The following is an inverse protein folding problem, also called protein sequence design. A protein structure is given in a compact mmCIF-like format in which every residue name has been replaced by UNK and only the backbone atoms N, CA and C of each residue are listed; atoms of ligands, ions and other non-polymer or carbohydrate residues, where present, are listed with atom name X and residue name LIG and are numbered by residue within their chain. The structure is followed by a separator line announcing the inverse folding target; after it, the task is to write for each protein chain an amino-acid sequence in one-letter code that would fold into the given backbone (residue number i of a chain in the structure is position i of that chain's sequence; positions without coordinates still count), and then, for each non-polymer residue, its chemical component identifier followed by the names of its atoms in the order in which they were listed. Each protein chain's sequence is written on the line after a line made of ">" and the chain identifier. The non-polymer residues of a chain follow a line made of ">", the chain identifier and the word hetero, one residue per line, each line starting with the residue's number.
data_IF_660137679588
#
_entry.id   IF_660137679588
#
_cell.length_a   1.000
_cell.length_b   1.000
_cell.length_c   1.000
_cell.angle_alpha   90.00
_cell.angle_beta   90.00
_cell.angle_gamma   90.00
#
_symmetry.space_group_name_H-M   'P 1'
#
loop_
_entity.id
_entity.type
_entity.pdbx_description
1 polymer ?
#
# COMPACT_ATOMS: atom_id res chain seq x y z
N UNK A 1 -2.49 13.69 19.84
CA UNK A 1 -1.90 14.37 18.49
C UNK A 1 -0.34 14.05 18.81
N UNK A 2 0.11 13.59 17.40
CA UNK A 2 1.77 13.90 17.50
C UNK A 2 2.57 14.73 17.64
N UNK A 3 3.65 15.03 18.71
CA UNK A 3 3.93 16.28 18.86
C UNK A 3 4.72 16.72 17.25
N UNK A 4 5.31 18.12 17.30
CA UNK A 4 5.75 18.62 16.21
C UNK A 4 7.07 17.81 15.46
N UNK A 5 7.76 17.88 17.11
CA UNK A 5 9.25 17.00 17.06
C UNK A 5 9.00 15.46 16.04
N UNK A 6 8.05 14.84 16.63
CA UNK A 6 7.06 12.97 16.17
C UNK A 6 7.25 13.47 14.86
N UNK A 7 6.70 14.45 13.81
CA UNK A 7 6.18 14.91 12.73
C UNK A 7 7.61 14.90 12.15
N UNK A 8 8.26 15.62 11.96
CA UNK A 8 9.69 15.86 11.90
C UNK A 8 10.21 14.86 11.40
N UNK A 9 10.95 14.12 13.16
CA UNK A 9 11.11 12.38 13.10
C UNK A 9 10.48 11.45 11.92
N UNK A 10 9.23 11.34 11.75
CA UNK A 10 9.04 10.57 10.20
C UNK A 10 8.94 11.05 9.08
N UNK A 11 8.83 12.60 8.91
CA UNK A 11 9.36 13.13 7.58
C UNK A 11 10.94 13.16 7.11
N UNK A 12 11.62 12.62 8.28
CA UNK A 12 13.21 12.70 8.42
C UNK A 12 13.25 10.89 7.73
N UNK A 13 12.20 9.93 8.31
CA UNK A 13 12.42 8.36 8.19
C UNK A 13 11.98 8.07 6.88
N UNK A 14 10.94 8.92 6.01
CA UNK A 14 10.35 8.28 4.96
C UNK A 14 11.19 9.57 3.58
N UNK A 15 11.67 10.44 4.35
CA UNK A 15 13.07 10.82 3.49
C UNK A 15 14.09 9.56 3.43
N UNK A 16 14.41 8.85 4.33
CA UNK A 16 16.00 8.65 4.30
C UNK A 16 15.29 7.19 3.63
N UNK A 17 14.65 6.72 3.78
CA UNK A 17 13.61 5.53 2.99
C UNK A 17 13.52 6.09 1.34
N UNK A 18 13.07 7.19 1.41
CA UNK A 18 13.17 6.99 -0.29
C UNK A 18 14.60 7.55 -0.64
N UNK A 19 15.04 8.40 -0.36
CA UNK A 19 16.85 8.07 -0.77
C UNK A 19 17.27 7.01 -1.15
N UNK A 20 16.98 6.06 -0.05
CA UNK A 20 18.12 4.82 -0.04
C UNK A 20 17.40 3.60 -1.02
N UNK A 21 16.45 3.89 -1.07
CA UNK A 21 15.08 2.80 -1.99
C UNK A 21 14.79 2.71 -2.64
N UNK A 22 13.82 4.26 -2.61
CA UNK A 22 13.34 4.35 -3.97
C UNK A 22 14.13 5.41 -5.04
N UNK A 23 15.23 4.73 -6.18
CA UNK A 23 16.21 6.07 -6.45
C UNK A 23 15.43 6.79 -7.61
N UNK A 24 15.44 8.02 -7.48
CA UNK A 24 15.50 9.18 -8.22
C UNK A 24 16.48 9.30 -9.47
N UNK A 25 16.77 9.55 -9.96
CA UNK A 25 17.66 10.04 -11.34
C UNK A 25 18.62 11.83 -10.90
N UNK A 26 17.57 12.41 -9.61
CA UNK A 26 18.19 13.63 -9.17
C UNK A 26 18.01 14.12 -7.91
N UNK A 27 18.82 13.93 -7.19
CA UNK A 27 19.05 14.21 -5.71
C UNK A 27 18.22 15.63 -4.85
N UNK A 28 17.56 17.05 -5.97
CA UNK A 28 17.03 17.72 -5.49
C UNK A 28 15.55 17.26 -5.81
N UNK A 29 15.19 16.03 -6.50
CA UNK A 29 13.90 15.47 -6.19
C UNK A 29 13.06 14.86 -5.28
N UNK A 30 13.96 14.85 -3.84
CA UNK A 30 13.87 13.99 -2.42
C UNK A 30 13.29 15.05 -1.84
N UNK A 31 13.85 16.66 -2.44
CA UNK A 31 13.60 17.54 -1.52
C UNK A 31 11.84 18.24 -1.75
N UNK A 32 11.62 17.60 -3.10
CA UNK A 32 10.54 18.17 -3.99
C UNK A 32 9.00 17.18 -3.02
N UNK A 33 9.38 15.96 -3.36
CA UNK A 33 8.36 15.01 -2.74
C UNK A 33 7.87 15.35 -1.11
N UNK A 34 8.73 15.91 -0.23
CA UNK A 34 8.10 16.95 1.06
C UNK A 34 7.55 17.92 1.20
N UNK A 35 7.60 18.83 0.15
CA UNK A 35 7.66 19.74 -0.66
C UNK A 35 5.30 19.90 -0.45
N UNK A 36 5.43 18.97 -1.33
CA UNK A 36 4.08 18.57 -1.74
C UNK A 36 3.47 17.94 -0.58
N UNK A 37 3.64 18.08 0.82
CA UNK A 37 3.46 17.22 1.83
C UNK A 37 2.81 19.06 2.58
N UNK A 38 1.85 19.76 2.46
CA UNK A 38 1.34 21.02 3.06
C UNK A 38 2.02 20.19 4.70
N UNK A 39 2.07 22.14 5.33
CA UNK A 39 2.48 22.25 6.47
C UNK A 39 1.11 21.48 7.31
N UNK A 40 -0.17 21.48 7.18
CA UNK A 40 -1.48 21.22 7.67
C UNK A 40 -1.51 20.09 7.71
N UNK A 41 -0.46 19.14 6.57
CA UNK A 41 -1.37 17.38 6.43
C UNK A 41 -2.31 16.91 7.57
N UNK A 42 -3.09 16.43 7.63
CA UNK A 42 -4.01 15.85 8.00
C UNK A 42 -3.21 14.71 8.38
N UNK A 43 -3.14 14.16 9.65
CA UNK A 43 -2.12 13.11 10.86
C UNK A 43 -2.42 12.05 9.86
N UNK A 44 -3.62 11.58 8.84
CA UNK A 44 -3.84 9.91 7.92
C UNK A 44 -2.74 10.41 6.71
N UNK A 45 -2.69 11.33 6.00
CA UNK A 45 -1.36 11.61 5.13
C UNK A 45 0.02 11.07 5.39
N UNK A 46 0.09 12.05 6.19
CA UNK A 46 1.63 11.59 7.24
C UNK A 46 1.78 10.16 7.01
N UNK A 47 0.93 9.04 7.79
CA UNK A 47 0.60 8.28 8.47
C UNK A 47 0.83 7.12 6.51
N UNK A 48 -0.06 7.17 6.13
CA UNK A 48 -0.17 6.70 4.20
C UNK A 48 1.43 6.65 4.08
N UNK A 49 2.14 7.88 4.36
CA UNK A 49 3.68 8.26 3.69
C UNK A 49 4.51 7.51 4.42
N UNK A 50 4.53 7.34 5.60
CA UNK A 50 5.66 6.82 6.60
C UNK A 50 4.88 5.25 6.10
N UNK A 51 3.77 4.36 5.94
CA UNK A 51 3.49 3.06 5.84
C UNK A 51 4.08 2.72 4.08
N UNK A 52 4.08 3.83 3.32
CA UNK A 52 4.90 3.87 1.74
C UNK A 52 6.17 3.34 1.61
N UNK A 53 6.80 4.40 3.07
CA UNK A 53 8.12 4.48 3.40
C UNK A 53 8.71 3.26 3.55
N UNK A 54 7.92 2.06 4.63
CA UNK A 54 8.54 0.31 5.10
C UNK A 54 7.94 -0.78 3.68
N UNK A 55 7.54 -0.02 2.40
CA UNK A 55 6.76 -0.96 2.06
C UNK A 55 8.26 -0.38 1.01
N UNK A 56 8.28 0.02 0.76
CA UNK A 56 9.43 0.60 -0.40
C UNK A 56 10.56 -0.13 0.20
N UNK A 57 11.28 0.07 1.48
CA UNK A 57 11.96 -0.47 2.10
C UNK A 57 12.10 -2.19 2.17
N UNK A 58 10.59 -2.74 2.59
CA UNK A 58 10.88 -4.11 2.73
C UNK A 58 11.05 -4.55 1.01
N UNK A 59 10.38 -3.96 0.06
CA UNK A 59 10.27 -4.54 -1.38
C UNK A 59 12.01 -4.56 -1.94
N UNK A 60 13.25 -3.89 -1.49
CA UNK A 60 14.09 -3.59 -1.63
C UNK A 60 14.92 -4.48 -0.46
N UNK A 61 15.16 -4.55 0.72
CA UNK A 61 15.66 -5.42 1.22
C UNK A 61 15.60 -6.74 1.56
N UNK A 62 14.20 -7.03 1.86
CA UNK A 62 13.77 -8.67 1.78
C UNK A 62 13.44 -9.27 -0.02
N UNK A 63 13.11 -8.82 -0.57
CA UNK A 63 12.85 -9.24 -2.32
C UNK A 63 14.09 -9.20 -2.75
N UNK A 64 14.80 -7.62 -2.22
CA UNK A 64 15.75 -7.87 -3.46
C UNK A 64 15.96 -6.55 -4.99
N UNK A 65 14.18 -6.04 -4.44
CA UNK A 65 13.82 -5.10 -5.96
C UNK A 65 14.54 -3.92 -6.03
N UNK A 66 14.69 -3.39 -6.83
CA UNK A 66 15.38 -2.26 -7.39
C UNK A 66 13.98 -1.42 -7.38
N UNK A 67 13.95 -0.25 -6.57
CA UNK A 67 12.82 0.79 -7.30
C UNK A 67 13.33 1.73 -7.59
N UNK A 68 12.21 2.81 -8.85
CA UNK A 68 12.63 4.10 -9.04
C UNK A 68 11.15 4.85 -9.71
N UNK A 69 11.44 5.56 -8.80
CA UNK A 69 10.42 7.17 -9.09
C UNK A 69 10.38 7.22 -10.28
N UNK A 70 8.84 7.39 -10.87
CA UNK A 70 8.39 8.20 -12.40
C UNK A 70 7.40 9.10 -12.34
N UNK A 71 8.11 9.59 -13.29
CA UNK A 71 6.73 10.79 -13.98
C UNK A 71 6.69 12.32 -13.14
N UNK A 72 7.51 12.05 -12.00
CA UNK A 72 7.43 12.87 -11.08
C UNK A 72 8.57 13.53 -10.09
N UNK A 73 9.05 14.72 -9.52
CA UNK A 73 10.13 14.65 -8.85
C UNK A 73 9.70 14.47 -7.17
N UNK A 74 8.27 14.66 -7.22
CA UNK A 74 7.36 14.87 -6.28
C UNK A 74 6.22 13.30 -5.95
N UNK A 75 6.17 12.47 -5.04
CA UNK A 75 5.12 11.78 -3.97
C UNK A 75 4.14 12.59 -4.03
N UNK A 76 3.36 13.04 -5.08
CA UNK A 76 1.71 13.42 -4.82
C UNK A 76 0.95 12.52 -4.21
N UNK A 77 0.77 12.35 -2.88
CA UNK A 77 -0.19 11.54 -2.44
C UNK A 77 -1.65 12.21 -2.98
N UNK A 78 -2.25 11.53 -3.32
CA UNK A 78 -4.03 12.56 -4.10
C UNK A 78 -4.38 12.60 -2.52
N UNK A 79 -5.64 13.33 -3.09
CA UNK A 79 -6.19 14.08 -1.97
C UNK A 79 -7.67 13.54 -1.89
N UNK A 80 -7.79 12.30 -2.87
CA UNK A 80 -9.03 11.17 -2.73
C UNK A 80 -8.50 9.61 -4.14
N UNK A 81 -9.40 9.15 -3.42
CA UNK A 81 -9.21 7.55 -4.43
C UNK A 81 -9.05 8.15 -5.87
N UNK A 82 -8.99 7.19 -6.77
CA UNK A 82 -9.58 7.01 -7.93
C UNK A 82 -8.79 6.07 -8.93
N UNK A 83 -8.98 6.26 -10.16
CA UNK A 83 -8.33 5.31 -11.00
C UNK A 83 -6.81 5.55 -11.36
N UNK A 84 -5.88 4.43 -11.57
CA UNK A 84 -4.59 5.01 -12.05
C UNK A 84 -4.66 5.64 -13.10
N UNK A 85 -3.48 7.04 -13.19
CA UNK A 85 -3.62 7.69 -14.56
C UNK A 85 -2.04 7.89 -14.40
N UNK A 86 -1.69 7.22 -16.20
CA UNK A 86 0.06 7.37 -15.96
C UNK A 86 0.42 8.64 -15.96
N UNK A 87 -0.34 9.36 -15.97
CA UNK A 87 0.81 10.90 -16.28
C UNK A 87 0.69 11.24 -14.29
N UNK A 88 0.56 10.71 -13.38
CA UNK A 88 0.77 10.93 -11.89
C UNK A 88 2.41 9.96 -11.45
N UNK A 89 2.50 10.54 -10.79
CA UNK A 89 3.63 10.03 -10.11
C UNK A 89 3.18 8.17 -9.71
N UNK A 90 4.47 7.70 -9.52
CA UNK A 90 4.16 6.45 -9.44
C UNK A 90 5.87 5.47 -8.99
N UNK A 91 5.79 3.96 -8.72
CA UNK A 91 7.30 3.70 -8.47
C UNK A 91 7.26 2.25 -8.63
N UNK A 92 8.36 2.25 -10.27
CA UNK A 92 8.22 0.84 -10.77
C UNK A 92 9.22 0.16 -9.72
N UNK A 93 8.80 -1.08 -9.83
CA UNK A 93 9.59 -2.25 -8.81
C UNK A 93 10.35 -2.98 -9.50
N UNK A 94 11.37 -3.27 -9.81
CA UNK A 94 12.31 -4.07 -10.79
C UNK A 94 12.89 -5.22 -10.01
N UNK A 95 12.59 -5.98 -10.53
CA UNK A 95 12.95 -7.80 -10.30
C UNK A 95 14.55 -7.68 -11.54
N UNK A 96 15.46 -7.88 -11.25
CA UNK A 96 16.79 -7.51 -12.43
C UNK A 96 16.31 -6.17 -13.06
N UNK A 97 16.38 -7.44 -14.22
CA UNK A 97 16.14 -6.21 -15.57
C UNK A 97 14.46 -6.69 -16.07
N UNK A 98 14.04 -7.22 -14.70
CA UNK A 98 12.62 -7.32 -15.61
C UNK A 98 11.27 -6.29 -14.50
N UNK A 99 10.66 -5.57 -15.28
CA UNK A 99 9.75 -4.75 -14.58
C UNK A 99 8.55 -5.35 -13.96
N UNK A 100 8.74 -6.14 -12.56
CA UNK A 100 8.56 -6.50 -11.62
C UNK A 100 6.50 -6.10 -11.39
N UNK A 101 6.27 -5.05 -11.42
CA UNK A 101 5.06 -4.53 -10.71
C UNK A 101 5.63 -2.59 -10.40
N UNK A 102 4.01 -2.01 -10.45
CA UNK A 102 3.55 -0.65 -10.26
C UNK A 102 3.22 -0.78 -9.04
N UNK A 103 3.91 0.27 -7.88
CA UNK A 103 3.50 0.98 -6.87
C UNK A 103 2.91 2.14 -7.04
N UNK A 104 1.39 2.17 -6.65
CA UNK A 104 0.28 3.53 -6.37
C UNK A 104 -0.16 3.80 -5.33
N UNK A 105 -0.70 4.43 -5.05
CA UNK A 105 -0.81 5.35 -3.97
C UNK A 105 -2.62 6.07 -4.18
N UNK A 106 -3.54 5.45 -3.16
CA UNK A 106 -5.26 6.03 -3.22
C UNK A 106 -6.11 5.35 -4.94
N UNK A 107 -5.43 4.80 -5.09
CA UNK A 107 -6.31 3.61 -6.01
C UNK A 107 -7.56 2.65 -6.18
N UNK A 108 -8.41 3.14 -7.32
CA UNK A 108 -9.99 2.56 -6.63
C UNK A 108 -10.01 1.26 -8.04
N UNK A 109 -9.88 -0.20 -7.11
CA UNK A 109 -10.07 -1.58 -8.23
C UNK A 109 -11.40 -1.98 -7.98
N UNK A 110 -11.55 -2.86 -9.54
CA UNK A 110 -13.10 -2.96 -9.69
C UNK A 110 -12.82 -4.70 -8.82
N UNK A 111 -13.65 -4.46 -7.83
CA UNK A 111 -14.08 -5.67 -7.16
C UNK A 111 -14.16 -7.34 -8.18
N UNK A 112 -14.12 -8.42 -6.88
CA UNK A 112 -14.66 -9.76 -7.42
C UNK A 112 -16.28 -9.46 -8.16
N UNK A 113 -16.88 -9.18 -7.07
CA UNK A 113 -18.14 -8.32 -7.51
C UNK A 113 -18.51 -7.97 -8.91
N UNK A 114 -17.75 -6.89 -8.78
CA UNK A 114 -17.91 -6.60 -10.16
C UNK A 114 -17.67 -6.89 -11.43
N UNK A 115 -16.90 -8.50 -11.31
CA UNK A 115 -16.91 -9.41 -12.47
C UNK A 115 -18.07 -10.11 -12.58
N UNK A 116 -18.72 -10.28 -11.27
CA UNK A 116 -20.01 -11.35 -11.47
C UNK A 116 -21.06 -10.30 -12.00
N UNK A 117 -20.97 -9.23 -12.25
CA UNK A 117 -21.88 -8.58 -13.04
C UNK A 117 -22.79 -7.35 -12.72
N UNK A 118 -22.47 -7.55 -11.20
CA UNK A 118 -23.22 -6.47 -10.21
C UNK A 118 -22.71 -5.30 -10.80
N UNK A 119 -23.64 -3.67 -10.96
CA UNK A 119 -23.04 -2.76 -10.94
C UNK A 119 -23.85 -1.48 -10.46
N UNK A 120 -23.30 -1.87 -8.90
CA UNK A 120 -23.50 -0.65 -7.85
C UNK A 120 -22.52 0.13 -7.59
N UNK A 121 -22.65 0.78 -6.36
CA UNK A 121 -21.12 1.31 -5.93
C UNK A 121 -20.43 0.55 -5.03
N UNK A 122 -20.64 -0.72 -5.19
CA UNK A 122 -19.75 -2.02 -4.53
C UNK A 122 -18.79 -2.24 -5.33
N UNK A 123 -19.08 -2.10 -6.59
CA UNK A 123 -18.16 -2.33 -8.01
C UNK A 123 -16.48 -1.92 -7.52
N UNK A 124 -16.14 -0.85 -6.62
CA UNK A 124 -14.94 -0.01 -6.25
C UNK A 124 -14.98 -0.02 -5.02
N UNK A 125 -13.62 -0.48 -4.98
CA UNK A 125 -12.98 -0.41 -3.27
C UNK A 125 -11.88 0.57 -3.93
N UNK A 126 -11.05 0.82 -2.78
CA UNK A 126 -10.08 2.01 -2.46
C UNK A 126 -8.83 1.20 -1.74
N UNK A 127 -7.35 0.94 -2.12
CA UNK A 127 -6.28 0.95 -1.32
C UNK A 127 -5.66 2.02 -1.35
N UNK A 128 -5.38 2.09 0.08
CA UNK A 128 -4.29 3.43 0.14
C UNK A 128 -2.75 3.53 -0.44
N UNK A 129 -2.47 1.72 -0.85
CA UNK A 129 -1.19 1.84 -1.27
C UNK A 129 -1.41 0.41 -1.65
N UNK A 130 -0.98 0.47 -3.41
CA UNK A 130 -1.20 -0.72 -3.92
C UNK A 130 -0.20 -1.52 -4.87
N UNK A 131 0.20 -2.49 -5.33
CA UNK A 131 1.51 -3.10 -5.88
C UNK A 131 0.38 -3.68 -7.02
N UNK A 132 0.86 -3.47 -8.41
CA UNK A 132 -0.18 -3.96 -9.46
C UNK A 132 0.82 -4.19 -10.47
N UNK A 133 0.51 -5.28 -11.59
CA UNK A 133 0.85 -5.60 -12.94
C UNK A 133 1.07 -4.43 -13.37
N UNK A 134 2.25 -4.23 -13.89
CA UNK A 134 2.81 -3.50 -15.07
C UNK A 134 1.57 -3.63 -16.07
N UNK A 135 1.79 -1.52 -15.99
CA UNK A 135 1.44 -1.17 -17.75
C UNK A 135 -0.41 -0.95 -17.42
N UNK A 136 -0.50 -1.22 -15.79
CA UNK A 136 -2.57 -1.05 -15.59
C UNK A 136 -2.72 0.44 -15.93
N UNK A 137 -3.66 0.84 -16.14
CA UNK A 137 -4.47 1.86 -16.41
C UNK A 137 -6.07 1.95 -15.79
N UNK A 138 -6.33 3.13 -15.80
CA UNK A 138 -8.06 3.33 -14.98
C UNK A 138 -7.87 2.11 -14.11
N UNK A 139 -8.90 1.48 -13.35
CA UNK A 139 -9.30 0.67 -12.29
C UNK A 139 -8.84 -1.00 -12.67
N UNK A 140 -7.56 -0.93 -12.46
CA UNK A 140 -7.37 -2.57 -12.73
C UNK A 140 -8.16 -3.57 -11.38
N UNK A 141 -8.63 -4.56 -12.25
CA UNK A 141 -9.36 -5.93 -11.63
C UNK A 141 -8.42 -6.45 -10.71
N UNK A 142 -9.42 -7.06 -9.64
CA UNK A 142 -9.00 -7.62 -8.39
C UNK A 142 -7.72 -8.67 -8.84
N UNK A 143 -7.43 -8.66 -9.82
CA UNK A 143 -6.55 -10.65 -9.90
C UNK A 143 -5.71 -9.54 -10.82
N UNK A 144 -5.08 -8.16 -10.82
CA UNK A 144 -4.39 -6.94 -11.15
C UNK A 144 -3.37 -6.98 -10.01
N UNK A 145 -3.63 -7.06 -8.94
CA UNK A 145 -3.71 -6.87 -7.76
C UNK A 145 -2.12 -7.88 -7.16
N UNK A 146 -0.97 -7.13 -6.77
CA UNK A 146 -0.14 -8.29 -6.02
C UNK A 146 -0.16 -7.94 -4.61
N UNK A 147 -0.27 -6.65 -3.87
CA UNK A 147 -0.42 -5.86 -2.93
C UNK A 147 -1.04 -4.92 -2.85
N UNK A 148 -2.42 -5.22 -1.82
CA UNK A 148 -3.32 -4.40 -1.04
C UNK A 148 -3.00 -3.63 -0.02
N UNK A 149 -2.82 -2.69 0.38
CA UNK A 149 -2.48 -1.98 1.54
C UNK A 149 -3.60 -0.92 2.21
N UNK A 150 -4.25 -1.08 3.59
CA UNK A 150 -4.36 -0.05 4.01
C UNK A 150 -4.17 0.65 5.00
N UNK A 151 -4.26 1.91 5.51
CA UNK A 151 -3.70 2.30 6.57
C UNK A 151 -4.55 3.14 7.29
N UNK A 152 -4.87 2.62 8.48
CA UNK A 152 -5.61 3.09 9.66
C UNK A 152 -4.98 4.17 10.76
N UNK A 153 -4.82 4.80 10.76
CA UNK A 153 -4.57 6.05 11.68
C UNK A 153 -5.88 6.52 12.85
N UNK A 154 -5.94 5.17 13.12
CA UNK A 154 -7.59 6.18 13.96
C UNK A 154 -7.81 4.47 15.25
N UNK A 155 -8.47 4.51 16.04
CA UNK A 155 -8.57 3.83 16.82
C UNK A 155 -9.34 2.32 16.13
N UNK A 156 -8.41 1.18 16.36
CA UNK A 156 -9.06 0.36 15.87
C UNK A 156 -9.92 -0.87 16.44
N UNK A 157 -10.67 -0.86 16.02
CA UNK A 157 -12.07 -1.59 16.54
C UNK A 157 -12.84 -2.61 15.73
N UNK A 158 -14.25 -3.45 16.44
CA UNK A 158 -14.36 -4.79 15.05
C UNK A 158 -15.01 -3.94 14.24
N UNK A 159 -15.47 -3.11 14.12
CA UNK A 159 -16.40 -2.05 13.07
C UNK A 159 -15.39 -2.58 11.99
N UNK A 160 -14.07 -2.02 12.02
CA UNK A 160 -12.69 -1.50 10.97
C UNK A 160 -12.46 -2.86 10.55
N UNK A 161 -12.29 -3.96 11.57
CA UNK A 161 -11.46 -5.40 11.45
C UNK A 161 -13.03 -6.12 10.15
N UNK A 162 -13.83 -6.08 10.72
CA UNK A 162 -15.41 -6.03 9.60
C UNK A 162 -15.24 -5.73 8.24
N UNK A 163 -14.70 -4.67 7.92
CA UNK A 163 -14.62 -3.83 6.71
C UNK A 163 -13.14 -4.42 5.98
N UNK A 164 -12.43 -4.82 6.82
CA UNK A 164 -11.11 -5.61 6.46
C UNK A 164 -11.17 -6.93 5.75
N UNK A 165 -12.53 -7.59 7.09
CA UNK A 165 -12.84 -8.93 6.61
C UNK A 165 -13.83 -8.85 5.26
N UNK A 166 -14.39 -7.58 4.75
CA UNK A 166 -15.10 -7.59 3.80
C UNK A 166 -14.48 -7.06 2.40
N UNK A 167 -13.86 -6.20 2.39
CA UNK A 167 -12.24 -6.03 1.54
C UNK A 167 -11.53 -7.51 1.29
N UNK A 168 -11.09 -7.94 1.71
CA UNK A 168 -10.65 -9.25 1.52
C UNK A 168 -11.58 -10.00 0.71
N UNK A 169 -12.52 -10.42 0.45
CA UNK A 169 -13.72 -10.56 0.25
C UNK A 169 -13.98 -10.47 -1.66
N UNK A 170 -13.67 -8.96 -1.38
CA UNK A 170 -13.87 -8.55 -2.80
C UNK A 170 -12.53 -8.64 -3.63
N UNK A 171 -11.29 -9.05 -3.20
CA UNK A 171 -9.84 -9.41 -3.76
C UNK A 171 -9.81 -11.12 -4.24
N UNK A 172 -10.80 -11.67 -3.89
CA UNK A 172 -11.01 -13.28 -4.61
C UNK A 172 -11.47 -14.20 -3.66
N UNK A 173 -11.37 -15.27 -3.73
CA UNK A 173 -12.37 -16.59 -2.88
C UNK A 173 -10.47 -16.79 -1.86
N UNK A 174 -11.27 -17.39 -0.53
CA UNK A 174 -10.18 -18.31 -0.33
C UNK A 174 -10.48 -19.49 -0.39
N UNK A 175 -9.06 -20.42 -0.69
CA UNK A 175 -8.36 -21.27 -1.18
C UNK A 175 -7.70 -22.22 0.03
N UNK A 176 -7.28 -23.18 -1.13
CA UNK A 176 -5.50 -23.52 -0.16
C UNK A 176 -4.69 -22.83 -0.37
N UNK A 177 -4.07 -22.91 0.13
CA UNK A 177 -2.49 -21.90 0.65
C UNK A 177 -1.96 -21.95 -1.39
N UNK A 178 -1.46 -21.15 -1.92
CA UNK A 178 -1.52 -20.56 -3.26
C UNK A 178 0.21 -20.12 -2.70
N UNK A 179 1.53 -20.43 -4.27
CA UNK A 179 2.15 -19.45 -3.85
C UNK A 179 2.33 -18.10 -4.57
N UNK A 180 2.55 -16.94 -3.48
CA UNK A 180 2.29 -15.56 -4.03
C UNK A 180 3.59 -15.07 -5.30
N UNK A 181 3.33 -14.10 -5.93
CA UNK A 181 4.73 -13.38 -6.49
C UNK A 181 5.67 -12.97 -5.87
N UNK A 182 6.33 -13.16 -4.18
CA UNK A 182 6.74 -12.88 -3.55
C UNK A 182 7.91 -14.14 -2.95
N UNK A 183 9.09 -13.93 -2.55
CA UNK A 183 9.79 -15.11 -1.64
C UNK A 183 9.81 -15.15 -0.59
N UNK A 184 9.55 -13.52 0.13
CA UNK A 184 9.74 -13.53 1.99
C UNK A 184 8.28 -12.66 2.13
N UNK A 185 8.43 -10.96 1.68
CA UNK A 185 7.70 -10.42 2.16
C UNK A 185 6.68 -9.81 1.16
N UNK A 186 5.75 -9.56 1.36
CA UNK A 186 4.69 -10.01 2.33
C UNK A 186 4.39 -11.24 2.71
N UNK A 187 4.16 -12.15 2.19
CA UNK A 187 4.02 -13.69 2.15
C UNK A 187 4.63 -13.99 1.10
N UNK A 188 5.21 -15.54 1.59
CA UNK A 188 5.30 -16.67 -0.09
C UNK A 188 4.54 -17.54 -0.31
N UNK A 189 3.22 -17.45 0.79
CA UNK A 189 2.05 -18.50 0.66
C UNK A 189 1.07 -17.88 1.38
N UNK A 190 0.03 -17.71 0.34
CA UNK A 190 -1.44 -17.27 0.86
C UNK A 190 -2.55 -17.95 0.39
N UNK A 191 -3.81 -18.42 1.76
CA UNK A 191 -4.90 -19.33 1.46
C UNK A 191 -5.91 -18.25 0.33
N UNK A 192 -5.86 -17.44 -0.42
CA UNK A 192 -6.18 -16.56 -1.67
C UNK A 192 -5.74 -16.94 -2.97
N UNK A 193 -7.20 -17.09 -3.92
CA UNK A 193 -7.06 -16.84 -5.16
C UNK A 193 -7.86 -15.74 -5.67
N UNK A 194 -7.03 -14.64 -6.63
CA UNK A 194 -5.51 -14.37 -6.93
C UNK A 194 -4.91 -14.51 -5.58
N UNK A 195 -3.57 -14.69 -5.49
CA UNK A 195 -2.55 -15.00 -4.31
C UNK A 195 -2.50 -14.01 -3.98
N UNK A 196 -3.27 -12.87 -3.67
CA UNK A 196 -2.64 -11.07 -3.96
C UNK A 196 -2.43 -11.02 -2.31
N UNK A 197 -1.36 -10.16 -1.76
CA UNK A 197 -0.98 -10.18 -0.32
C UNK A 197 -2.16 -9.01 0.17
N UNK A 198 -2.73 -8.90 1.21
CA UNK A 198 -3.53 -7.71 1.75
C UNK A 198 -3.41 -7.80 3.33
N UNK A 199 -2.62 -6.61 3.21
CA UNK A 199 -2.03 -5.88 4.73
C UNK A 199 -2.74 -4.89 5.49
N UNK A 200 -2.82 -4.52 6.57
CA UNK A 200 -2.93 -3.69 7.48
C UNK A 200 -2.25 -2.93 8.03
N UNK A 201 -1.96 -1.57 8.00
CA UNK A 201 -1.24 -1.00 8.99
C UNK A 201 -2.19 -0.27 9.80
N UNK A 202 -1.85 -0.31 11.24
CA UNK A 202 -2.71 0.83 11.94
C UNK A 202 -1.88 1.37 13.48
N UNK A 203 -1.59 2.72 13.54
CA UNK A 203 -0.93 3.03 14.37
C UNK A 203 -1.65 3.05 15.77
N UNK A 204 -2.91 1.97 16.20
CA UNK A 204 -3.28 1.22 17.37
C UNK A 204 -3.00 0.09 17.58
N UNK A 205 -2.30 -0.65 18.36
CA UNK A 205 -1.44 -1.55 18.65
C UNK A 205 -2.95 -2.78 18.90
N UNK A 206 -4.04 -2.26 19.20
CA UNK A 206 -5.26 -3.14 19.32
C UNK A 206 -5.08 -3.69 18.07
N UNK A 207 -4.76 -3.38 16.79
CA UNK A 207 -5.07 -4.15 15.94
C UNK A 207 -4.69 -5.72 15.93
N UNK A 208 -3.63 -5.80 17.05
CA UNK A 208 -2.95 -7.33 16.72
C UNK A 208 -3.81 -8.27 17.32
N UNK A 209 -5.02 -7.93 18.16
CA UNK A 209 -6.24 -8.57 18.88
C UNK A 209 -6.81 -9.39 17.75
N UNK A 210 -6.97 -8.99 16.27
CA UNK A 210 -7.20 -9.62 15.67
C UNK A 210 -7.07 -10.58 14.51
N UNK A 211 -5.75 -10.51 15.09
CA UNK A 211 -4.31 -11.43 14.23
C UNK A 211 -4.87 -12.67 13.87
N UNK A 212 -5.51 -13.51 14.68
CA UNK A 212 -5.75 -15.19 14.31
C UNK A 212 -6.55 -15.67 13.71
N UNK A 213 -7.86 -14.67 13.44
CA UNK A 213 -9.06 -14.37 12.51
C UNK A 213 -8.22 -13.57 11.18
N UNK A 214 -7.40 -12.82 11.14
CA UNK A 214 -7.21 -12.10 9.66
C UNK A 214 -5.83 -13.22 9.16
N UNK A 215 -5.14 -13.67 9.48
CA UNK A 215 -4.65 -14.56 9.67
C UNK A 215 -4.84 -15.96 8.73
N UNK A 216 -6.11 -16.28 9.28
CA UNK A 216 -7.07 -17.34 8.30
C UNK A 216 -7.74 -17.31 7.24
N UNK A 217 -7.72 -15.63 6.47
CA UNK A 217 -8.08 -15.09 5.12
C UNK A 217 -6.76 -14.65 4.85
N UNK A 218 -5.76 -14.76 5.51
CA UNK A 218 -4.38 -14.48 4.59
C UNK A 218 -3.99 -13.10 4.34
N UNK A 219 -4.98 -12.01 5.44
CA UNK A 219 -4.77 -10.80 6.10
C UNK A 219 -3.64 -10.81 6.94
N UNK A 220 -2.48 -9.55 6.85
CA UNK A 220 -1.82 -9.37 7.91
C UNK A 220 -1.84 -8.39 8.36
N UNK A 221 -2.03 -8.30 9.53
CA UNK A 221 -2.33 -7.00 10.70
C UNK A 221 -0.76 -6.14 11.19
N UNK A 222 -0.64 -5.18 11.24
CA UNK A 222 0.67 -4.70 10.88
C UNK A 222 0.61 -3.90 12.13
N UNK A 223 1.32 -2.97 13.54
CA UNK A 223 1.43 -1.89 14.30
C UNK A 223 2.80 -1.45 13.66
N UNK A 224 2.43 -0.13 13.60
CA UNK A 224 3.64 1.11 13.30
C UNK A 224 3.19 2.25 13.86
N UNK A 225 4.09 2.46 14.71
CA UNK A 225 4.04 3.83 15.34
C UNK A 225 4.27 4.84 15.21
N UNK A 226 3.41 5.73 15.75
CA UNK A 226 3.80 6.98 15.28
C UNK A 226 4.22 8.56 16.42
N UNK A 227 5.09 7.82 16.49
CA UNK A 227 5.80 8.97 17.00
C UNK A 227 7.03 7.74 18.25
N UNK A 228 7.78 8.39 19.49
CA UNK A 228 7.88 7.65 20.41
C UNK A 228 7.17 8.48 21.52
#
# INVERSE_FOLDING_TARGET
>A
MASKKDIEKIKKRIKDAFRKYAKSANRNEYKAIFQALPSGIRSGKLYEALILSEVIKNLAISEGFNLKLKNSQYLNLKASPGPINRNYAYIEVWKGSKLFGELWTDIEFRTLSSKEGFSDRSNYHELDVVLVKPGETGRPDYDKIFIGIECKNTLFNKGIFREVLGLRREMGYKVDDKKTEFNKWPRKMIPYSPPSCYLIYSSDEKILDFRSSADFFGIDLLHVEVGD
#
